data_IF_334617417324
#
_entry.id   IF_334617417324
#
_cell.length_a   1.000
_cell.length_b   1.000
_cell.length_c   1.000
_cell.angle_alpha   90.00
_cell.angle_beta   90.00
_cell.angle_gamma   90.00
#
_symmetry.space_group_name_H-M   'P 1'
#
loop_
_entity.id
_entity.type
_entity.pdbx_description
1 polymer ?
#
# COMPACT_ATOMS: atom_id res chain seq x y z
N UNK A 1 26.31 -34.94 -6.85
CA UNK A 1 25.23 -35.39 -5.94
C UNK A 1 25.11 -34.81 -4.69
N UNK A 2 23.91 -33.58 -4.86
CA UNK A 2 23.66 -32.99 -4.01
C UNK A 2 22.00 -33.28 -3.08
N UNK A 3 21.45 -34.08 -3.54
CA UNK A 3 20.38 -34.70 -2.58
C UNK A 3 20.76 -35.78 -1.57
N UNK A 4 21.79 -36.08 -1.60
CA UNK A 4 22.57 -36.87 -0.40
C UNK A 4 22.93 -36.72 0.29
N UNK A 5 23.35 -35.05 0.93
CA UNK A 5 24.19 -34.57 2.16
C UNK A 5 22.99 -33.61 2.52
N UNK A 6 21.88 -33.59 2.42
CA UNK A 6 20.82 -32.24 2.75
C UNK A 6 21.51 -31.00 2.89
N UNK A 7 22.23 -30.43 1.55
CA UNK A 7 23.03 -29.30 1.80
C UNK A 7 21.90 -28.39 1.17
N UNK A 8 21.23 -27.08 2.43
CA UNK A 8 20.37 -26.49 2.05
C UNK A 8 20.89 -25.57 1.06
N UNK A 9 20.69 -25.68 -0.40
CA UNK A 9 20.71 -25.01 -1.94
C UNK A 9 20.54 -23.78 -2.03
N UNK A 10 19.36 -23.32 -1.10
CA UNK A 10 18.96 -21.85 -1.04
C UNK A 10 18.23 -21.80 -0.12
N UNK A 11 18.82 -20.90 1.15
CA UNK A 11 18.48 -20.44 2.39
C UNK A 11 17.26 -19.22 1.83
N UNK A 12 16.12 -19.99 1.92
CA UNK A 12 15.11 -18.49 1.80
C UNK A 12 15.44 -17.78 3.75
N UNK A 13 15.94 -17.04 3.50
CA UNK A 13 15.94 -16.28 4.88
C UNK A 13 14.80 -15.49 5.33
N UNK A 14 13.81 -15.38 4.19
CA UNK A 14 12.37 -14.08 4.25
C UNK A 14 11.50 -15.26 3.73
N UNK A 15 10.55 -14.68 3.99
CA UNK A 15 9.14 -15.05 3.01
C UNK A 15 8.51 -13.43 2.75
N UNK A 16 8.63 -13.73 1.55
CA UNK A 16 8.04 -12.01 0.91
C UNK A 16 6.68 -12.18 1.05
N UNK A 17 5.28 -11.29 1.01
CA UNK A 17 4.15 -11.06 1.11
C UNK A 17 4.19 -9.59 -0.29
N UNK A 18 3.54 -10.26 -1.41
CA UNK A 18 2.88 -8.95 -2.43
C UNK A 18 2.09 -8.34 -1.50
N UNK A 19 1.51 -7.12 -1.32
CA UNK A 19 0.83 -6.22 -1.17
C UNK A 19 0.07 -5.90 -2.24
N UNK A 20 -0.90 -5.45 -1.75
CA UNK A 20 -2.02 -4.99 -3.04
C UNK A 20 -2.22 -3.49 -3.02
N UNK A 21 -2.32 -2.52 -4.23
CA UNK A 21 -1.94 -1.74 -4.01
C UNK A 21 -2.77 -0.92 -5.30
N UNK A 22 -4.30 -0.64 -4.88
CA UNK A 22 -5.19 0.07 -5.96
C UNK A 22 -6.04 1.21 -5.60
N UNK A 23 -6.60 2.39 -6.47
CA UNK A 23 -7.61 3.34 -6.01
C UNK A 23 -8.91 2.42 -5.32
N UNK A 24 -9.64 3.57 -4.33
CA UNK A 24 -10.82 3.51 -4.66
C UNK A 24 -11.49 3.17 -5.70
N UNK A 25 -12.05 1.73 -5.36
CA UNK A 25 -13.60 1.30 -6.48
C UNK A 25 -12.24 0.80 -7.78
N UNK A 26 -11.27 0.62 -8.48
CA UNK A 26 -10.42 0.59 -9.13
C UNK A 26 -9.77 -1.03 -8.56
N UNK A 27 -10.26 -1.79 -8.24
CA UNK A 27 -9.97 -3.28 -7.86
C UNK A 27 -9.57 -3.98 -9.35
N UNK A 28 -8.28 -4.80 -9.47
CA UNK A 28 -8.70 -5.45 -10.51
C UNK A 28 -9.38 -7.06 -9.93
N UNK A 29 -10.10 -7.50 -11.47
CA UNK A 29 -10.61 -8.39 -11.65
C UNK A 29 -10.85 -9.44 -12.70
N UNK A 30 -11.20 -10.29 -12.44
CA UNK A 30 -10.88 -10.86 -13.96
C UNK A 30 -12.38 -11.66 -13.92
N UNK A 31 -12.51 -11.67 -15.47
CA UNK A 31 -14.09 -11.71 -15.95
C UNK A 31 -13.95 -12.91 -16.93
N UNK A 32 -14.95 -13.56 -17.47
CA UNK A 32 -15.16 -14.38 -18.19
C UNK A 32 -16.05 -13.95 -19.20
N UNK A 33 -15.69 -13.78 -20.54
CA UNK A 33 -16.64 -13.14 -21.62
C UNK A 33 -17.75 -13.17 -21.79
N UNK A 34 -18.64 -12.55 -21.49
CA UNK A 34 -20.67 -12.23 -21.14
C UNK A 34 -20.70 -12.32 -19.52
N UNK A 35 -19.67 -11.91 -18.62
CA UNK A 35 -20.17 -12.09 -17.30
C UNK A 35 -19.30 -10.54 -16.90
N UNK A 36 -19.05 -9.45 -17.90
CA UNK A 36 -18.60 -8.61 -17.67
C UNK A 36 -19.26 -7.70 -16.34
N UNK A 37 -20.72 -7.31 -16.30
CA UNK A 37 -21.69 -6.57 -15.44
C UNK A 37 -21.68 -7.34 -13.62
N UNK A 38 -22.03 -8.59 -14.50
CA UNK A 38 -21.81 -9.46 -12.97
C UNK A 38 -20.64 -8.95 -12.16
N UNK A 39 -19.43 -9.23 -13.08
CA UNK A 39 -18.11 -8.96 -12.46
C UNK A 39 -17.74 -7.61 -12.01
N UNK A 40 -18.59 -6.26 -12.76
CA UNK A 40 -18.34 -5.55 -12.13
C UNK A 40 -18.87 -4.98 -10.93
N UNK A 41 -20.35 -5.83 -10.53
CA UNK A 41 -21.31 -5.84 -9.52
C UNK A 41 -20.65 -6.38 -8.06
N UNK A 42 -20.01 -7.65 -8.47
CA UNK A 42 -19.56 -7.91 -7.56
C UNK A 42 -17.75 -7.47 -7.42
N UNK A 43 -17.05 -6.86 -8.14
CA UNK A 43 -16.24 -6.09 -7.78
C UNK A 43 -16.49 -4.78 -6.74
N UNK A 44 -17.67 -4.37 -6.76
CA UNK A 44 -17.74 -3.37 -6.21
C UNK A 44 -17.81 -3.36 -4.71
N UNK A 45 -18.44 -4.55 -4.25
CA UNK A 45 -18.57 -4.98 -2.95
C UNK A 45 -17.44 -6.23 -2.59
N UNK A 46 -16.23 -6.02 -3.15
CA UNK A 46 -15.34 -7.19 -3.21
C UNK A 46 -14.56 -6.26 -1.82
N UNK A 47 -14.07 -7.34 -1.03
CA UNK A 47 -13.00 -6.82 -0.16
C UNK A 47 -11.78 -7.39 -0.33
N UNK A 48 -10.66 -6.66 -0.40
CA UNK A 48 -8.74 -6.85 -0.73
C UNK A 48 -8.69 -7.02 0.82
N UNK A 49 -7.20 -7.70 0.41
CA UNK A 49 -5.93 -7.47 1.60
C UNK A 49 -6.11 -5.59 1.99
N UNK A 50 -6.02 -5.18 0.95
CA UNK A 50 -5.76 -3.63 1.65
C UNK A 50 -6.88 -2.76 2.05
N UNK A 51 -8.11 -3.45 1.45
CA UNK A 51 -9.27 -2.82 1.86
C UNK A 51 -9.36 -3.33 3.68
N UNK A 52 -9.39 -4.13 3.54
CA UNK A 52 -9.43 -5.18 5.11
C UNK A 52 -8.24 -4.46 5.91
N UNK A 53 -6.65 -3.88 5.83
CA UNK A 53 -5.77 -3.56 6.21
C UNK A 53 -6.24 -2.06 7.07
N UNK A 54 -7.03 -1.33 7.03
CA UNK A 54 -8.11 -0.22 7.51
C UNK A 54 -8.89 -0.88 8.94
N UNK A 55 -9.18 -2.07 8.90
CA UNK A 55 -10.00 -2.50 10.06
C UNK A 55 -8.62 -3.01 10.77
N UNK A 56 -8.30 -3.53 10.93
CA UNK A 56 -7.03 -3.34 13.03
C UNK A 56 -6.95 -1.82 12.96
N UNK A 57 -6.82 -0.83 12.41
CA UNK A 57 -6.32 0.66 12.57
C UNK A 57 -7.75 1.04 13.00
N UNK A 58 -9.03 0.44 13.26
CA UNK A 58 -9.98 1.05 13.73
C UNK A 58 -10.46 0.54 15.10
N UNK A 59 -9.47 -0.93 15.18
CA UNK A 59 -10.01 -1.33 16.49
C UNK A 59 -8.80 -1.89 17.32
N UNK A 60 -7.70 -1.88 17.05
CA UNK A 60 -6.38 -2.06 17.58
C UNK A 60 -5.51 -1.37 17.59
N UNK A 61 -4.88 -0.69 18.58
CA UNK A 61 -4.31 0.45 19.19
C UNK A 61 -2.17 -0.18 18.51
N UNK A 62 -2.38 -1.10 18.61
CA UNK A 62 -0.71 -1.42 18.32
C UNK A 62 -0.70 -1.17 16.77
N UNK A 63 -1.82 -1.48 16.10
CA UNK A 63 -1.22 -1.73 14.42
C UNK A 63 -1.56 -0.16 14.22
N UNK A 64 -1.70 0.86 14.60
CA UNK A 64 -1.72 2.37 14.56
C UNK A 64 0.17 2.73 14.39
N UNK A 65 0.99 1.52 14.94
CA UNK A 65 2.14 1.68 15.06
C UNK A 65 2.78 1.36 13.93
N UNK A 66 2.30 0.53 12.91
CA UNK A 66 3.05 -0.07 11.81
C UNK A 66 2.34 0.97 10.42
N UNK A 67 3.33 1.03 9.49
CA UNK A 67 2.93 1.02 7.88
C UNK A 67 2.83 -0.11 7.23
N UNK A 68 1.90 -0.31 5.86
CA UNK A 68 1.43 -0.86 5.43
C UNK A 68 2.12 -2.20 4.87
N UNK A 69 3.39 -1.76 4.49
CA UNK A 69 4.70 -2.56 4.53
C UNK A 69 5.03 -3.63 5.37
N UNK A 70 4.75 -2.85 6.99
CA UNK A 70 5.31 -3.77 7.57
C UNK A 70 4.40 -4.83 8.17
N UNK A 71 3.34 -4.28 8.00
CA UNK A 71 2.02 -5.72 8.45
C UNK A 71 2.30 -7.16 8.47
N UNK A 72 2.77 -7.24 6.98
CA UNK A 72 3.03 -8.93 6.92
C UNK A 72 4.33 -9.60 8.23
N UNK A 73 4.95 -8.64 8.93
CA UNK A 73 5.48 -9.26 10.04
C UNK A 73 4.70 -8.70 10.63
N UNK A 74 4.09 -8.03 11.36
CA UNK A 74 2.89 -8.67 12.45
C UNK A 74 1.73 -9.21 12.95
N UNK A 75 1.17 -9.51 11.46
CA UNK A 75 -0.10 -9.41 11.25
C UNK A 75 -0.21 -10.91 9.88
N UNK A 76 -1.10 -11.92 10.22
CA UNK A 76 -0.92 -12.78 8.79
C UNK A 76 -2.46 -12.82 8.36
N UNK A 77 -2.75 -12.57 7.09
CA UNK A 77 -3.71 -12.28 6.37
C UNK A 77 -4.79 -13.81 6.20
N UNK A 78 -6.01 -14.06 7.06
CA UNK A 78 -6.82 -14.94 6.99
C UNK A 78 -7.78 -14.62 6.06
N UNK A 79 -7.86 -15.46 5.02
CA UNK A 79 -8.59 -15.95 3.58
C UNK A 79 -9.77 -15.95 3.67
N UNK A 80 -9.83 -17.01 4.77
CA UNK A 80 -11.29 -17.76 5.37
C UNK A 80 -11.81 -16.40 6.01
N UNK A 81 -11.30 -15.80 6.82
CA UNK A 81 -11.73 -15.23 7.87
C UNK A 81 -12.07 -13.12 7.28
N UNK A 82 -11.30 -13.06 6.22
CA UNK A 82 -11.01 -12.22 5.13
C UNK A 82 -10.69 -10.71 6.09
N UNK A 83 -9.58 -11.37 7.36
CA UNK A 83 -9.07 -10.40 8.18
C UNK A 83 -7.44 -10.57 8.55
N UNK A 84 -7.20 -9.46 9.07
CA UNK A 84 -5.63 -9.79 9.59
C UNK A 84 -5.46 -10.05 10.89
N UNK A 85 -4.94 -11.09 11.02
CA UNK A 85 -4.95 -11.00 12.93
C UNK A 85 -3.27 -11.28 13.11
N UNK A 86 -3.39 -11.13 14.58
CA UNK A 86 -2.04 -10.58 15.19
C UNK A 86 -1.45 -11.84 15.03
N UNK A 87 -0.18 -11.86 14.39
CA UNK A 87 0.96 -13.03 14.27
C UNK A 87 1.18 -13.38 15.67
N UNK A 88 1.57 -15.09 16.07
CA UNK A 88 1.70 -14.98 17.21
C UNK A 88 3.89 -15.39 16.92
N UNK A 89 4.17 -15.69 16.20
CA UNK A 89 5.68 -16.46 15.53
C UNK A 89 6.25 -16.31 14.26
N UNK A 90 7.72 -15.90 14.26
CA UNK A 90 8.18 -16.16 13.25
C UNK A 90 7.84 -14.56 11.83
N UNK A 91 7.73 -13.62 12.50
CA UNK A 91 7.75 -12.53 11.78
C UNK A 91 8.72 -11.92 11.42
N UNK A 92 9.94 -11.76 12.28
CA UNK A 92 11.33 -11.66 11.57
C UNK A 92 11.68 -12.30 10.21
N UNK A 93 11.36 -12.98 9.74
CA UNK A 93 11.71 -13.39 8.85
C UNK A 93 10.34 -13.22 7.56
N UNK A 94 9.49 -12.20 7.95
CA UNK A 94 8.44 -11.78 7.02
C UNK A 94 8.55 -10.09 6.44
N UNK A 95 9.03 -10.21 5.34
CA UNK A 95 8.69 -9.00 4.15
C UNK A 95 7.63 -8.61 3.59
N UNK A 96 7.14 -7.43 3.73
CA UNK A 96 5.79 -6.92 2.87
C UNK A 96 6.26 -5.75 2.03
N UNK A 97 6.03 -6.58 0.59
CA UNK A 97 6.40 -5.49 -0.85
C UNK A 97 5.67 -5.08 -1.43
N UNK A 98 5.44 -3.75 -1.74
CA UNK A 98 4.14 -3.22 -2.22
C UNK A 98 4.80 -3.24 -3.71
N UNK A 99 3.98 -3.63 -4.74
CA UNK A 99 4.55 -3.72 -6.17
C UNK A 99 5.26 -2.35 -6.73
N UNK A 100 5.99 -2.19 -7.61
CA UNK A 100 6.27 -1.00 -8.60
C UNK A 100 4.72 -0.73 -8.87
N UNK A 101 4.66 0.99 -8.86
CA UNK A 101 3.83 1.50 -9.74
C UNK A 101 4.19 2.38 -10.99
N UNK A 102 3.97 2.22 -12.03
CA UNK A 102 4.03 3.56 -13.35
C UNK A 102 3.81 5.11 -12.88
N UNK A 103 4.72 5.55 -12.71
CA UNK A 103 4.89 6.83 -12.72
C UNK A 103 3.41 7.71 -13.42
N UNK A 104 3.10 7.00 -14.58
CA UNK A 104 2.12 7.58 -15.62
C UNK A 104 0.40 7.34 -15.18
N UNK A 105 0.46 5.81 -13.94
CA UNK A 105 -0.58 5.72 -13.24
C UNK A 105 -0.45 7.30 -11.87
N UNK A 106 -0.55 7.62 -12.18
CA UNK A 106 -0.33 9.55 -10.70
C UNK A 106 -0.49 8.81 -9.67
N UNK A 107 -2.03 8.70 -9.41
CA UNK A 107 -2.38 8.60 -8.33
C UNK A 107 -2.64 7.62 -7.66
N UNK A 108 -2.24 6.27 -8.15
CA UNK A 108 -2.13 4.98 -7.63
C UNK A 108 -0.30 5.06 -7.31
N UNK A 109 0.61 6.44 -7.71
CA UNK A 109 1.65 6.43 -7.64
C UNK A 109 2.33 6.82 -6.11
N UNK A 110 1.01 7.98 -6.01
CA UNK A 110 1.01 8.91 -4.80
C UNK A 110 0.16 8.12 -3.69
N UNK A 111 -1.00 7.50 -4.10
CA UNK A 111 -0.78 6.61 -3.12
C UNK A 111 0.01 5.77 -2.42
N UNK A 112 0.75 4.81 -3.36
CA UNK A 112 2.12 4.49 -3.01
C UNK A 112 3.10 4.74 -2.02
N UNK A 113 3.07 5.85 -2.32
CA UNK A 113 4.00 7.17 -1.38
C UNK A 113 3.59 7.24 0.16
N UNK A 114 2.62 7.57 -0.19
CA UNK A 114 1.36 7.83 1.46
C UNK A 114 1.25 6.57 2.12
N UNK A 115 1.27 5.18 1.91
CA UNK A 115 1.71 3.84 1.96
C UNK A 115 2.59 3.79 2.85
N UNK A 116 3.52 4.14 2.67
CA UNK A 116 5.43 4.15 2.40
C UNK A 116 5.29 5.35 4.01
N UNK A 117 4.99 6.55 4.29
CA UNK A 117 4.89 7.34 5.32
C UNK A 117 3.81 7.41 6.32
N UNK A 118 2.35 7.20 6.33
CA UNK A 118 0.82 7.19 7.28
C UNK A 118 1.38 6.03 7.77
N UNK A 119 1.62 5.96 9.25
CA UNK A 119 1.01 4.96 10.00
C UNK A 119 -0.34 4.91 10.33
N UNK A 120 -1.04 3.43 10.42
CA UNK A 120 -2.54 3.39 11.19
C UNK A 120 -3.58 3.96 10.32
N UNK A 121 -3.29 4.14 9.12
CA UNK A 121 -4.55 4.95 8.36
C UNK A 121 -5.52 3.84 8.41
N UNK A 122 -6.82 4.58 8.63
CA UNK A 122 -8.48 3.63 8.66
C UNK A 122 -9.30 3.90 7.59
N UNK A 123 -8.41 4.76 6.70
CA UNK A 123 -9.56 4.91 5.06
C UNK A 123 -8.70 5.08 4.28
N UNK A 124 -9.27 4.90 3.14
CA UNK A 124 -8.51 6.10 1.92
C UNK A 124 -8.65 7.33 1.99
N UNK A 125 -9.37 8.08 2.69
CA UNK A 125 -9.71 9.10 3.12
C UNK A 125 -8.76 10.23 4.15
N UNK A 126 -8.63 9.12 5.18
CA UNK A 126 -7.68 9.37 6.44
C UNK A 126 -6.20 9.53 5.81
N UNK A 127 -5.79 8.16 4.46
CA UNK A 127 -4.50 8.57 4.05
C UNK A 127 -4.38 9.50 2.98
N UNK A 128 -5.18 10.43 2.49
CA UNK A 128 -5.37 11.80 2.33
C UNK A 128 -5.41 12.94 2.92
N UNK A 129 -5.53 12.81 4.58
CA UNK A 129 -5.60 13.87 5.91
C UNK A 129 -4.83 14.27 5.88
N UNK A 130 -4.23 15.54 5.89
CA UNK A 130 -2.91 16.02 6.15
C UNK A 130 -3.55 17.37 7.10
N UNK A 131 -3.12 17.30 8.23
CA UNK A 131 -3.36 18.56 9.74
C UNK A 131 -4.69 18.54 9.74
N UNK A 132 -5.68 17.57 9.80
CA UNK A 132 -7.28 17.43 9.85
C UNK A 132 -7.62 18.20 8.64
N UNK A 133 -7.18 18.12 7.58
CA UNK A 133 -8.15 18.49 6.24
C UNK A 133 -8.03 17.27 5.44
N UNK A 134 -9.08 17.01 4.92
CA UNK A 134 -9.35 15.91 4.36
C UNK A 134 -8.27 16.30 2.60
N UNK A 135 -7.39 16.24 1.68
CA UNK A 135 -7.79 16.62 0.64
C UNK A 135 -8.37 15.17 -0.60
N UNK A 136 -8.46 16.21 -2.21
CA UNK A 136 -9.11 16.21 -3.20
C UNK A 136 -8.31 14.79 -3.40
N UNK A 137 -7.09 14.53 -3.67
CA UNK A 137 -6.51 13.67 -4.46
C UNK A 137 -5.46 13.24 -3.32
N UNK A 138 -4.88 12.08 -3.84
CA UNK A 138 -3.84 11.88 -3.47
C UNK A 138 -2.31 12.12 -3.46
N UNK A 139 -2.30 13.00 -4.98
CA UNK A 139 -1.21 14.02 -5.22
C UNK A 139 -1.28 14.98 -4.31
N UNK A 140 -2.43 15.98 -3.53
CA UNK A 140 -2.73 16.57 -2.84
C UNK A 140 -2.03 16.89 -1.84
N UNK A 141 -2.45 15.65 -0.85
CA UNK A 141 -2.05 15.04 0.02
C UNK A 141 -0.30 15.13 0.33
N UNK A 142 0.03 14.29 -0.73
CA UNK A 142 1.68 14.60 -1.06
C UNK A 142 2.59 15.54 -1.16
N UNK A 143 1.74 16.62 -1.46
CA UNK A 143 2.17 17.81 -2.04
C UNK A 143 1.95 18.31 -0.48
N UNK A 144 0.93 18.66 0.32
CA UNK A 144 0.94 19.09 1.51
C UNK A 144 2.01 18.37 3.01
N UNK A 145 2.46 17.36 2.41
CA UNK A 145 3.31 16.73 3.12
C UNK A 145 4.81 16.94 3.19
N UNK A 146 5.17 17.48 1.60
CA UNK A 146 6.21 18.01 1.28
C UNK A 146 7.14 16.52 0.93
N UNK A 147 6.22 15.82 0.17
CA UNK A 147 6.76 14.36 -0.50
C UNK A 147 7.11 14.71 -1.76
N UNK A 148 6.81 15.80 -2.32
CA UNK A 148 6.86 16.08 -3.71
C UNK A 148 7.65 16.98 -3.78
N UNK A 149 9.23 17.05 -4.37
CA UNK A 149 9.69 18.44 -4.62
C UNK A 149 9.34 19.03 -5.70
N UNK A 150 8.27 20.24 -5.04
CA UNK A 150 8.25 21.21 -5.77
C UNK A 150 8.59 21.61 -7.04
N UNK A 151 7.62 22.01 -8.10
CA UNK A 151 8.64 22.61 -9.15
C UNK A 151 9.03 24.48 -8.97
N UNK A 152 9.21 24.57 -7.71
CA UNK A 152 9.38 25.42 -6.92
C UNK A 152 11.14 25.78 -7.37
N UNK A 153 11.56 24.93 -7.21
CA UNK A 153 13.26 24.80 -7.53
C UNK A 153 13.48 25.39 -9.15
N UNK A 154 12.49 25.23 -9.92
CA UNK A 154 13.10 25.07 -11.53
C UNK A 154 12.08 27.02 -11.84
N UNK A 155 11.06 27.44 -10.83
CA UNK A 155 10.63 28.80 -10.67
C UNK A 155 11.57 29.71 -10.40
N UNK A 156 12.27 29.57 -9.14
CA UNK A 156 13.41 29.90 -8.47
C UNK A 156 14.69 30.38 -9.44
N UNK A 157 15.13 29.03 -9.83
CA UNK A 157 16.03 28.81 -11.04
C UNK A 157 15.63 29.54 -12.25
N UNK A 158 14.20 29.59 -12.66
CA UNK A 158 14.53 30.77 -14.11
C UNK A 158 14.25 32.08 -13.24
N UNK A 159 13.94 32.82 -12.06
CA UNK A 159 13.78 33.80 -11.86
C UNK A 159 15.56 34.17 -11.22
N UNK A 160 16.11 33.65 -11.18
CA UNK A 160 17.63 33.87 -10.16
C UNK A 160 18.41 34.30 -11.99
N UNK A 161 18.05 33.66 -12.73
CA UNK A 161 18.25 33.71 -14.50
C UNK A 161 18.26 34.80 -14.99
N UNK A 162 16.48 35.41 -14.40
CA UNK A 162 16.05 36.78 -15.12
C UNK A 162 17.17 38.07 -14.65
N UNK A 163 17.50 37.46 -12.58
CA UNK A 163 17.78 38.79 -12.50
C UNK A 163 19.54 38.60 -12.76
N UNK A 164 20.39 38.04 -13.36
CA UNK A 164 21.52 38.13 -14.05
C UNK A 164 21.80 38.50 -14.97
#
# INVERSE_FOLDING_TARGET
MWRLNEFILSGKSHTVVRLVVHLPDQQTTVYQDGQEEETVARAATRQTTLTKWFEPNKNDQDSHNYLYTDIPHYYIFNKNAMKWQKRQRGGEQVIGRMPVVNIQDSERHYLRLLFLRKLGAVSFDDLKTVDGIVCNTFQQACEMQGLLEGDQHWYDTLNEAIQT
#
